data_IF_850919280274
#
_entry.id   IF_850919280274
#
_cell.length_a   1.000
_cell.length_b   1.000
_cell.length_c   1.000
_cell.angle_alpha   90.00
_cell.angle_beta   90.00
_cell.angle_gamma   90.00
#
_symmetry.space_group_name_H-M   'P 1'
#
loop_
_entity.id
_entity.type
_entity.pdbx_description
1 polymer ?
#
# COMPACT_ATOMS: atom_id res chain seq x y z
N UNK A 1 -43.02 16.49 65.21
CA UNK A 1 -42.73 15.47 64.08
C UNK A 1 -41.46 15.86 63.17
N UNK A 2 -40.29 15.40 63.19
CA UNK A 2 -38.79 15.40 62.59
C UNK A 2 -38.96 14.70 61.35
N UNK A 3 -39.11 15.39 60.69
CA UNK A 3 -38.58 14.64 59.84
C UNK A 3 -36.93 14.36 58.79
N UNK A 4 -36.63 13.24 58.92
CA UNK A 4 -34.77 12.48 58.49
C UNK A 4 -35.09 12.39 56.40
N UNK A 5 -34.50 13.36 56.17
CA UNK A 5 -33.97 13.46 54.65
C UNK A 5 -33.14 12.37 54.77
N UNK A 6 -33.18 11.36 54.41
CA UNK A 6 -32.00 10.56 53.76
C UNK A 6 -31.73 10.63 52.61
N UNK A 7 -29.98 11.09 52.32
CA UNK A 7 -29.38 11.79 51.43
C UNK A 7 -28.58 10.07 50.82
N UNK A 8 -28.93 9.54 50.07
CA UNK A 8 -28.91 8.62 49.07
C UNK A 8 -27.31 8.58 48.26
N UNK A 9 -26.50 8.80 48.36
CA UNK A 9 -24.96 9.18 47.65
C UNK A 9 -24.63 7.70 46.60
N UNK A 10 -25.49 8.15 45.48
CA UNK A 10 -24.99 7.34 44.20
C UNK A 10 -23.81 7.19 44.02
N UNK A 11 -22.88 6.34 44.17
CA UNK A 11 -21.49 6.10 43.55
C UNK A 11 -21.53 6.08 42.43
N UNK A 12 -20.91 6.93 41.39
CA UNK A 12 -20.59 7.13 40.11
C UNK A 12 -19.48 5.88 39.67
N UNK A 13 -20.08 4.62 39.28
CA UNK A 13 -19.17 3.73 38.69
C UNK A 13 -18.63 4.58 37.31
N UNK A 14 -17.07 5.00 37.29
CA UNK A 14 -16.07 5.32 36.04
C UNK A 14 -16.04 3.93 35.71
N UNK A 15 -16.95 3.39 34.39
CA UNK A 15 -16.27 2.30 33.78
C UNK A 15 -15.01 2.73 33.15
N UNK A 16 -14.24 2.72 32.96
CA UNK A 16 -12.70 2.90 32.23
C UNK A 16 -12.91 1.62 31.16
N UNK A 17 -13.63 2.24 29.69
CA UNK A 17 -13.10 0.80 29.10
C UNK A 17 -11.96 0.69 27.99
N UNK A 18 -10.95 0.32 28.53
CA UNK A 18 -10.00 0.06 27.55
C UNK A 18 -10.62 0.03 26.09
N UNK A 19 -10.65 0.86 25.31
CA UNK A 19 -10.53 0.85 23.90
C UNK A 19 -9.48 -0.13 23.77
N UNK A 20 -10.07 -1.49 23.04
CA UNK A 20 -9.03 -2.47 22.24
C UNK A 20 -8.45 -1.86 20.91
N UNK A 21 -7.22 -1.21 20.89
CA UNK A 21 -7.07 -0.78 19.81
C UNK A 21 -6.90 -2.50 18.96
N UNK A 22 -8.02 -2.33 17.85
CA UNK A 22 -7.71 -3.25 16.69
C UNK A 22 -6.76 -3.36 15.82
N UNK A 23 -5.75 -4.53 16.03
CA UNK A 23 -4.32 -4.14 15.14
C UNK A 23 -5.22 -3.87 14.18
N UNK A 24 -4.62 -3.31 12.59
CA UNK A 24 -4.92 -3.38 11.61
C UNK A 24 -4.61 -4.59 10.68
N UNK A 25 -6.04 -5.17 10.41
CA UNK A 25 -5.72 -6.56 9.73
C UNK A 25 -4.83 -6.33 8.36
N UNK A 26 -3.87 -6.57 7.34
CA UNK A 26 -3.89 -6.63 6.22
C UNK A 26 -4.47 -7.83 5.55
N UNK A 27 -5.10 -7.35 4.39
CA UNK A 27 -5.97 -8.09 4.00
C UNK A 27 -4.86 -8.35 2.27
N UNK A 28 -5.29 -9.61 1.71
CA UNK A 28 -5.14 -9.59 0.42
C UNK A 28 -6.01 -10.71 -0.51
N UNK A 29 -6.50 -10.36 -2.29
CA UNK A 29 -7.06 -10.82 -2.83
C UNK A 29 -5.93 -11.27 -4.51
N UNK A 30 -6.45 -12.19 -4.43
CA UNK A 30 -5.36 -13.04 -5.63
C UNK A 30 -3.70 -13.27 -5.31
N UNK A 31 -3.42 -13.79 -6.17
CA UNK A 31 -1.81 -13.77 -5.97
C UNK A 31 -0.54 -13.70 -7.12
N UNK A 32 0.19 -12.82 -7.06
CA UNK A 32 0.76 -12.40 -7.90
C UNK A 32 1.13 -13.65 -8.67
N UNK A 33 2.12 -14.87 -8.51
CA UNK A 33 2.35 -16.05 -8.67
C UNK A 33 1.10 -16.22 -9.79
N UNK A 34 0.12 -16.32 -9.48
CA UNK A 34 -1.29 -16.74 -10.21
C UNK A 34 -1.37 -16.20 -11.82
N UNK A 35 -0.68 -14.65 -11.71
CA UNK A 35 -0.52 -14.00 -12.73
C UNK A 35 0.36 -14.24 -13.58
N UNK A 36 1.71 -14.08 -13.01
CA UNK A 36 2.74 -14.44 -13.56
C UNK A 36 3.24 -16.10 -14.32
N UNK A 37 2.82 -17.02 -13.39
CA UNK A 37 3.20 -18.44 -13.73
C UNK A 37 1.46 -19.21 -14.65
N UNK A 38 0.48 -18.68 -14.47
CA UNK A 38 -0.99 -19.00 -14.65
C UNK A 38 -1.69 -18.16 -15.71
N UNK A 39 -1.09 -17.18 -16.41
CA UNK A 39 -1.93 -16.23 -16.74
C UNK A 39 -3.23 -15.70 -16.46
N UNK A 40 -3.94 -15.90 -15.08
CA UNK A 40 -4.79 -15.54 -14.59
C UNK A 40 -4.73 -13.91 -14.62
N UNK A 41 -4.86 -13.33 -15.69
CA UNK A 41 -5.02 -12.12 -16.02
C UNK A 41 -5.94 -10.97 -15.01
N UNK A 42 -7.17 -11.99 -14.74
CA UNK A 42 -8.84 -11.29 -14.94
C UNK A 42 -9.07 -10.78 -13.26
N UNK A 43 -9.94 -10.03 -12.83
CA UNK A 43 -9.86 -9.50 -11.66
C UNK A 43 -10.55 -10.31 -10.55
N UNK A 44 -9.70 -10.42 -9.79
CA UNK A 44 -10.21 -11.50 -8.49
C UNK A 44 -10.51 -10.27 -7.27
N UNK A 45 -11.04 -9.30 -7.40
CA UNK A 45 -11.25 -7.82 -6.74
C UNK A 45 -11.73 -6.34 -7.50
N UNK A 46 -12.76 -6.45 -7.35
CA UNK A 46 -13.41 -4.84 -7.82
C UNK A 46 -13.13 -4.21 -7.10
N UNK A 47 -12.52 -2.95 -6.95
CA UNK A 47 -11.94 -2.03 -5.69
C UNK A 47 -13.62 -1.04 -5.15
N UNK A 48 -14.29 -1.27 -5.84
CA UNK A 48 -15.78 -0.55 -5.31
C UNK A 48 -16.14 -1.70 -4.73
N UNK A 49 -16.16 -2.89 -4.46
CA UNK A 49 -17.11 -3.36 -3.42
C UNK A 49 -16.64 -3.55 -2.00
N UNK A 50 -14.93 -3.42 -1.54
CA UNK A 50 -14.56 -2.21 -0.41
C UNK A 50 -15.61 -1.58 0.14
N UNK A 51 -15.96 -2.23 0.83
CA UNK A 51 -17.53 -1.09 1.37
C UNK A 51 -16.99 -0.02 2.58
N UNK A 52 -15.61 -0.63 3.39
CA UNK A 52 -15.11 0.44 4.30
C UNK A 52 -13.92 1.36 3.59
N UNK A 53 -14.09 2.44 2.72
CA UNK A 53 -12.81 3.10 2.30
C UNK A 53 -12.38 4.39 3.43
N UNK A 54 -13.13 4.19 4.82
CA UNK A 54 -12.01 4.96 5.55
C UNK A 54 -10.80 4.87 6.20
N UNK A 55 -9.49 5.17 6.15
CA UNK A 55 -8.13 4.90 6.06
C UNK A 55 -7.82 4.08 5.26
N UNK A 56 -8.01 3.89 4.51
CA UNK A 56 -8.16 2.10 3.40
C UNK A 56 -7.16 2.87 2.83
N UNK A 57 -5.88 1.76 2.98
CA UNK A 57 -4.52 2.06 1.81
C UNK A 57 -4.26 0.70 1.51
N UNK A 58 -4.07 0.84 0.20
CA UNK A 58 -3.80 -0.46 -0.49
C UNK A 58 -3.50 -0.42 -1.87
N UNK A 59 -2.43 -1.78 -2.55
CA UNK A 59 -1.63 -1.19 -3.86
C UNK A 59 -1.66 -3.02 -4.45
N UNK A 60 -1.59 -2.79 -6.00
CA UNK A 60 -1.93 -3.97 -6.69
C UNK A 60 -1.95 -2.76 -8.68
N UNK A 61 -1.73 -4.10 -9.35
CA UNK A 61 -1.74 -3.67 -10.64
C UNK A 61 -3.88 -3.74 -11.38
N UNK A 62 -3.67 -2.86 -11.99
CA UNK A 62 -5.15 -3.35 -12.79
C UNK A 62 -5.10 -4.35 -13.44
N UNK A 63 -6.52 -5.40 -13.49
CA UNK A 63 -6.27 -6.85 -14.25
C UNK A 63 -5.74 -6.36 -15.78
N UNK A 64 -5.60 -7.75 -16.34
CA UNK A 64 -4.84 -7.33 -17.72
C UNK A 64 -3.73 -6.39 -17.39
N UNK A 65 -2.89 -6.40 -16.16
CA UNK A 65 -1.74 -5.79 -16.08
C UNK A 65 -1.54 -4.56 -16.90
N UNK A 66 -2.85 -3.52 -17.10
CA UNK A 66 -3.17 -2.54 -17.96
C UNK A 66 -2.80 -1.28 -16.78
N UNK A 67 -2.13 -1.40 -15.60
CA UNK A 67 -1.52 0.20 -15.07
C UNK A 67 -1.71 -0.12 -13.59
N UNK A 68 -1.70 0.77 -13.31
CA UNK A 68 -1.06 0.79 -11.16
C UNK A 68 -2.62 1.04 -10.50
N UNK A 69 -2.86 0.62 -9.39
CA UNK A 69 -3.96 1.29 -8.24
C UNK A 69 -3.05 1.13 -6.96
N UNK A 70 -2.66 2.55 -6.74
CA UNK A 70 -2.77 3.01 -5.04
C UNK A 70 -3.74 3.33 -4.68
N UNK A 71 -4.18 2.82 -3.09
CA UNK A 71 -5.34 3.44 -2.23
C UNK A 71 -4.24 3.88 -1.15
N UNK A 72 -4.29 5.26 -1.26
CA UNK A 72 -4.19 6.05 0.31
C UNK A 72 -5.01 6.83 0.91
N UNK A 73 -5.28 6.61 1.98
CA UNK A 73 -6.10 7.03 3.23
C UNK A 73 -7.45 7.57 2.23
N UNK A 74 -8.03 6.04 1.91
CA UNK A 74 -9.50 6.10 1.41
C UNK A 74 -9.69 6.61 -0.28
N UNK A 75 -8.66 7.38 -0.99
CA UNK A 75 -8.36 7.80 -2.37
C UNK A 75 -7.85 6.69 -2.91
N UNK A 76 -8.58 6.29 -3.98
CA UNK A 76 -8.06 5.14 -5.33
C UNK A 76 -7.31 5.49 -6.38
N UNK A 77 -6.15 5.67 -6.55
CA UNK A 77 -5.62 6.54 -7.57
C UNK A 77 -5.23 5.54 -8.54
N UNK A 78 -5.16 5.52 -9.73
CA UNK A 78 -5.21 4.67 -11.12
C UNK A 78 -4.22 5.53 -11.88
N UNK A 79 -2.95 4.57 -12.43
CA UNK A 79 -2.23 5.05 -13.27
C UNK A 79 -2.34 4.02 -14.50
N UNK A 80 -1.98 5.03 -15.89
CA UNK A 80 -2.10 4.07 -17.24
C UNK A 80 -0.93 4.81 -18.18
N UNK A 81 -0.54 3.96 -19.04
CA UNK A 81 0.59 4.16 -19.67
C UNK A 81 -0.74 5.20 -21.34
N UNK A 82 -0.24 6.26 -21.40
CA UNK A 82 -1.19 6.76 -23.02
C UNK A 82 0.01 6.38 -24.07
N UNK A 83 -0.90 7.12 -25.42
CA UNK A 83 -0.14 6.32 -27.06
C UNK A 83 0.70 6.85 -26.83
N UNK A 84 1.46 8.64 -26.48
CA UNK A 84 2.90 8.93 -26.51
C UNK A 84 3.37 8.40 -25.29
N UNK A 85 3.29 7.51 -24.63
CA UNK A 85 3.89 7.03 -23.67
C UNK A 85 3.82 7.54 -22.26
N UNK A 86 3.23 9.25 -22.19
CA UNK A 86 3.07 9.42 -21.04
C UNK A 86 2.17 8.95 -20.04
N UNK A 87 1.93 9.44 -18.51
CA UNK A 87 1.09 8.85 -17.72
C UNK A 87 0.31 9.47 -17.75
N UNK A 88 -0.83 8.84 -17.42
CA UNK A 88 -2.48 9.63 -16.93
C UNK A 88 -2.48 8.85 -15.61
N UNK A 89 -2.98 9.53 -15.06
CA UNK A 89 -3.20 9.96 -13.24
C UNK A 89 -4.60 10.29 -13.45
N UNK A 90 -5.53 9.57 -12.73
CA UNK A 90 -7.21 9.37 -12.39
C UNK A 90 -7.57 8.72 -10.80
N UNK A 91 -8.72 9.36 -10.10
CA UNK A 91 -9.21 8.71 -9.22
C UNK A 91 -10.62 7.98 -9.23
N UNK A 92 -10.54 6.88 -9.07
CA UNK A 92 -11.73 5.72 -9.16
C UNK A 92 -11.11 5.02 -8.64
N UNK A 93 -12.76 4.24 -7.48
CA UNK A 93 -12.47 2.50 -7.12
C UNK A 93 -13.44 1.77 -7.75
N UNK A 94 -14.08 2.28 -9.39
CA UNK A 94 -14.18 1.74 -10.36
C UNK A 94 -13.06 0.54 -10.94
N UNK A 95 -12.17 -0.22 -10.57
CA UNK A 95 -10.93 -0.89 -10.94
C UNK A 95 -11.21 -2.42 -10.73
N UNK A 96 -10.23 -3.27 -11.24
CA UNK A 96 -10.44 -4.49 -10.93
C UNK A 96 -8.97 -4.96 -10.90
N UNK A 97 -8.37 -5.43 -9.80
CA UNK A 97 -6.89 -5.65 -9.38
C UNK A 97 -7.13 -7.87 -10.14
N UNK A 98 -6.04 -8.40 -10.37
CA UNK A 98 -5.95 -10.15 -10.21
C UNK A 98 -5.57 -10.27 -9.21
N UNK A 99 -4.85 -9.17 -8.37
CA UNK A 99 -3.96 -9.59 -6.92
C UNK A 99 -4.11 -7.76 -6.28
N UNK A 100 -4.43 -7.68 -4.69
CA UNK A 100 -4.50 -6.90 -4.22
C UNK A 100 -4.55 -6.74 -2.91
N UNK A 101 -3.38 -5.82 -2.52
CA UNK A 101 -3.27 -6.02 -0.86
C UNK A 101 -3.70 -4.55 -0.21
N UNK A 102 -4.27 -4.84 0.88
CA UNK A 102 -4.97 -3.59 1.51
C UNK A 102 -5.18 -3.64 3.04
N UNK A 103 -5.07 -2.48 3.74
CA UNK A 103 -6.29 -2.55 5.08
C UNK A 103 -6.79 -1.48 5.29
N UNK A 104 -7.33 -1.40 6.32
CA UNK A 104 -7.70 -0.11 7.00
C UNK A 104 -7.12 0.31 7.99
N UNK A 105 -6.28 1.77 7.99
CA UNK A 105 -5.50 1.76 8.93
C UNK A 105 -5.75 3.17 10.01
N UNK A 106 -6.07 3.01 10.82
CA UNK A 106 -6.71 4.35 11.94
C UNK A 106 -5.37 4.67 12.75
N UNK A 107 -4.61 3.69 13.04
CA UNK A 107 -3.61 4.64 14.32
C UNK A 107 -1.97 4.39 13.40
N UNK A 108 -1.47 5.18 13.48
CA UNK A 108 -0.31 4.90 12.69
C UNK A 108 1.08 4.90 14.00
N UNK A 109 1.87 4.69 13.88
CA UNK A 109 2.88 4.73 14.67
C UNK A 109 4.05 5.15 13.89
N UNK A 110 4.85 6.17 14.01
CA UNK A 110 5.41 6.87 13.87
C UNK A 110 6.89 6.74 14.08
N UNK A 111 8.30 5.97 13.19
CA UNK A 111 9.03 5.32 13.87
C UNK A 111 10.34 6.60 13.84
N UNK A 112 11.39 6.17 14.53
CA UNK A 112 12.44 7.29 14.02
C UNK A 112 13.15 6.39 13.06
N UNK A 113 13.60 6.97 12.30
CA UNK A 113 14.37 6.02 11.05
C UNK A 113 16.09 6.78 11.02
N UNK A 114 16.86 6.00 11.12
CA UNK A 114 18.42 6.24 11.03
C UNK A 114 18.72 6.65 9.64
N UNK A 115 19.93 7.77 9.53
CA UNK A 115 20.05 8.47 8.63
C UNK A 115 21.06 7.59 7.51
N UNK A 116 21.22 6.51 7.70
CA UNK A 116 21.34 5.21 6.82
C UNK A 116 20.10 4.55 6.25
N UNK A 117 19.07 5.06 6.18
CA UNK A 117 17.90 4.78 5.41
C UNK A 117 17.68 5.48 4.24
N UNK A 118 17.95 5.27 3.39
CA UNK A 118 18.19 5.78 1.79
C UNK A 118 17.48 5.53 0.82
N UNK A 119 17.40 4.33 0.88
CA UNK A 119 16.91 3.59 -0.28
C UNK A 119 16.21 2.83 0.35
N UNK A 120 15.15 1.96 -0.91
CA UNK A 120 14.13 0.62 -0.39
C UNK A 120 15.34 -0.27 0.30
N UNK A 121 16.75 -0.82 0.03
CA UNK A 121 17.29 -1.93 0.94
C UNK A 121 17.49 -1.68 1.96
N UNK A 122 18.43 -0.25 2.35
CA UNK A 122 17.99 0.18 3.20
C UNK A 122 17.21 0.12 4.45
N UNK A 123 15.82 0.50 3.83
CA UNK A 123 14.35 0.49 4.45
C UNK A 123 14.12 -0.52 4.68
N UNK A 124 13.97 -1.78 3.64
CA UNK A 124 13.99 -3.12 4.29
C UNK A 124 14.88 -3.87 5.30
N UNK A 125 16.01 -3.42 5.33
CA UNK A 125 17.36 -3.80 6.11
C UNK A 125 16.35 -3.40 7.93
N UNK A 126 15.75 -2.16 8.15
CA UNK A 126 15.24 -1.33 8.57
C UNK A 126 14.56 -2.21 9.36
N UNK A 127 12.89 -2.29 8.44
CA UNK A 127 11.97 -3.48 8.91
C UNK A 127 12.46 -4.57 9.19
N UNK A 128 13.09 -5.02 7.98
CA UNK A 128 13.07 -6.62 9.27
C UNK A 128 14.08 -6.63 10.80
N UNK A 129 14.55 -5.26 11.16
CA UNK A 129 15.37 -5.47 12.40
C UNK A 129 14.26 -5.04 13.76
N UNK A 130 13.09 -4.53 13.15
CA UNK A 130 12.05 -4.22 13.48
C UNK A 130 11.66 -5.92 14.49
N UNK A 131 11.18 -5.48 16.05
CA UNK A 131 10.88 -6.82 16.71
C UNK A 131 9.49 -7.23 15.74
N UNK A 132 9.45 -8.62 15.88
CA UNK A 132 7.83 -9.36 15.37
C UNK A 132 7.84 -9.25 13.86
N UNK A 133 8.93 -8.34 13.10
CA UNK A 133 8.51 -7.97 12.11
C UNK A 133 7.88 -9.32 10.84
N UNK A 134 8.83 -10.72 11.64
CA UNK A 134 8.43 -11.91 10.97
C UNK A 134 7.53 -12.54 11.26
N UNK A 135 6.58 -12.06 12.32
CA UNK A 135 5.17 -12.82 12.32
C UNK A 135 4.17 -12.72 11.48
N UNK A 136 4.17 -11.21 11.04
CA UNK A 136 2.04 -10.62 10.50
C UNK A 136 2.54 -9.87 9.81
N UNK A 137 2.52 -9.69 8.51
CA UNK A 137 2.11 -8.55 7.34
C UNK A 137 1.65 -7.37 8.29
N UNK A 138 2.62 -6.29 7.76
CA UNK A 138 1.81 -4.66 8.11
C UNK A 138 1.95 -3.74 6.99
N UNK A 139 1.26 -2.80 7.50
CA UNK A 139 0.92 -1.61 6.27
C UNK A 139 2.49 -0.59 6.70
N UNK A 140 2.84 0.33 6.21
CA UNK A 140 3.72 1.00 6.26
C UNK A 140 3.64 2.31 5.55
N UNK A 141 3.53 3.51 5.69
CA UNK A 141 3.42 4.34 4.80
C UNK A 141 4.88 5.37 5.32
N UNK A 142 4.91 5.78 3.91
CA UNK A 142 6.09 7.57 3.98
C UNK A 142 5.99 8.49 3.52
N UNK A 143 6.16 9.65 4.11
CA UNK A 143 6.12 10.87 3.12
C UNK A 143 7.86 11.47 3.19
N UNK A 144 7.68 12.01 1.70
CA UNK A 144 9.24 11.97 1.61
C UNK A 144 9.43 13.34 0.63
N UNK A 145 10.63 13.68 0.37
CA UNK A 145 11.01 14.60 -0.27
C UNK A 145 12.18 13.22 -0.78
N UNK A 146 11.69 13.11 -2.62
CA UNK A 146 12.67 12.18 -3.20
C UNK A 146 13.52 12.65 -3.97
N UNK A 147 15.11 12.63 -3.84
CA UNK A 147 16.11 13.29 -4.62
C UNK A 147 15.96 12.55 -6.07
N UNK A 148 15.62 11.07 -6.33
CA UNK A 148 15.37 10.67 -7.56
C UNK A 148 14.48 9.16 -7.37
N UNK A 149 13.37 8.84 -8.19
CA UNK A 149 12.79 6.92 -7.88
C UNK A 149 12.63 6.83 -9.28
N UNK A 150 12.80 5.94 -9.31
CA UNK A 150 12.16 5.34 -10.70
C UNK A 150 11.01 4.17 -10.69
N UNK A 151 9.66 4.69 -10.94
CA UNK A 151 8.51 3.84 -10.89
C UNK A 151 8.35 3.00 -12.24
N UNK A 152 7.60 2.29 -12.38
CA UNK A 152 6.75 2.00 -13.20
C UNK A 152 5.10 1.44 -13.70
N UNK A 153 4.78 1.69 -14.30
CA UNK A 153 3.45 1.24 -14.90
C UNK A 153 3.59 -0.03 -15.77
N UNK A 154 2.83 -0.96 -15.44
CA UNK A 154 2.33 -2.35 -16.06
C UNK A 154 1.66 -1.65 -17.55
N UNK A 155 1.51 -2.25 -18.81
CA UNK A 155 0.83 -1.92 -19.54
C UNK A 155 0.78 -2.96 -20.41
N UNK A 156 0.31 -4.30 -20.38
CA UNK A 156 0.39 -5.63 -21.12
C UNK A 156 0.22 -5.04 -22.47
N UNK A 157 0.04 -5.31 -23.82
CA UNK A 157 -0.86 -5.36 -24.86
C UNK A 157 -2.03 -6.13 -24.94
N UNK A 158 -2.84 -5.21 -25.29
CA UNK A 158 -4.50 -5.54 -24.96
C UNK A 158 -4.42 -7.35 -26.34
N UNK A 159 -3.80 -7.11 -27.50
CA UNK A 159 -3.54 -8.90 -27.99
C UNK A 159 -3.23 -9.71 -27.26
N UNK A 160 -2.21 -9.73 -26.03
CA UNK A 160 -1.90 -10.67 -25.63
C UNK A 160 -3.10 -11.10 -24.00
N UNK A 161 -3.08 -12.15 -24.05
CA UNK A 161 -4.77 -12.87 -23.23
C UNK A 161 -4.42 -13.20 -22.16
N UNK A 162 -2.88 -14.11 -21.78
CA UNK A 162 -2.54 -14.53 -21.03
C UNK A 162 -0.60 -14.69 -20.69
N UNK A 163 -0.31 -14.51 -19.81
CA UNK A 163 1.14 -14.88 -19.60
C UNK A 163 1.60 -16.27 -18.87
N UNK A 164 2.99 -16.41 -19.10
CA UNK A 164 3.62 -17.98 -18.48
C UNK A 164 4.53 -17.19 -17.98
N UNK A 165 5.39 -16.20 -17.96
CA UNK A 165 6.17 -15.74 -17.60
C UNK A 165 6.72 -14.28 -16.17
N UNK A 166 7.69 -14.01 -15.81
CA UNK A 166 7.89 -12.33 -15.50
C UNK A 166 7.64 -11.42 -16.69
N UNK A 167 8.94 -12.04 -17.89
CA UNK A 167 9.07 -11.22 -19.04
C UNK A 167 7.86 -11.14 -19.81
N UNK A 168 7.26 -12.28 -19.88
CA UNK A 168 5.63 -11.69 -20.76
C UNK A 168 4.55 -10.72 -19.96
N UNK A 169 4.61 -10.75 -18.80
CA UNK A 169 3.76 -9.97 -17.95
C UNK A 169 4.04 -8.50 -17.72
N UNK A 170 5.48 -8.39 -18.29
CA UNK A 170 6.26 -7.26 -18.05
C UNK A 170 6.25 -6.45 -19.25
N UNK A 171 5.60 -7.19 -20.55
CA UNK A 171 5.72 -6.63 -21.79
C UNK A 171 5.08 -5.14 -21.79
N UNK A 172 5.63 -4.30 -22.49
CA UNK A 172 4.80 -2.97 -22.23
C UNK A 172 5.19 -2.04 -21.41
N UNK A 173 5.71 -2.54 -20.33
CA UNK A 173 5.39 -1.50 -19.08
C UNK A 173 6.80 -0.24 -19.91
N UNK A 174 6.28 1.12 -18.82
CA UNK A 174 7.39 1.97 -18.85
C UNK A 174 7.29 2.42 -17.50
N UNK A 175 8.70 2.65 -17.39
CA UNK A 175 9.28 3.16 -16.08
C UNK A 175 9.28 5.00 -16.26
N UNK A 176 9.39 5.21 -15.64
CA UNK A 176 9.55 7.06 -14.84
C UNK A 176 10.44 7.46 -14.15
N UNK A 177 11.48 8.38 -14.47
CA UNK A 177 12.75 9.10 -13.42
C UNK A 177 11.82 9.79 -12.91
N UNK A 178 11.62 10.26 -11.78
CA UNK A 178 11.06 11.44 -10.81
C UNK A 178 11.83 12.14 -10.37
N UNK A 179 12.40 13.24 -10.18
CA UNK A 179 13.74 13.90 -9.97
C UNK A 179 12.78 15.22 -8.29
N UNK A 180 13.30 15.12 -7.77
CA UNK A 180 13.09 16.36 -6.63
C UNK A 180 11.47 16.55 -6.27
N UNK A 181 11.23 15.46 -6.06
CA UNK A 181 9.90 15.38 -5.71
C UNK A 181 9.16 15.02 -4.22
N UNK A 182 7.86 15.73 -3.94
CA UNK A 182 7.06 15.30 -2.94
C UNK A 182 6.35 14.24 -2.81
N UNK A 183 6.54 13.11 -1.89
CA UNK A 183 5.69 11.99 -2.17
C UNK A 183 5.37 11.62 -1.25
N UNK A 184 3.93 10.68 -1.48
CA UNK A 184 3.18 9.62 -0.45
C UNK A 184 3.66 8.24 -0.64
N UNK A 185 4.60 7.84 -0.15
CA UNK A 185 4.40 6.19 -0.51
C UNK A 185 3.57 5.44 0.67
N UNK A 186 2.90 3.83 0.02
CA UNK A 186 2.20 3.35 0.94
C UNK A 186 2.79 2.06 0.14
N UNK A 187 3.47 1.35 1.64
CA UNK A 187 3.81 -0.22 1.34
C UNK A 187 3.28 -1.26 2.05
N UNK A 188 3.87 -2.62 1.80
CA UNK A 188 3.32 -3.52 2.81
C UNK A 188 4.64 -4.38 2.86
N UNK A 189 4.71 -4.90 3.84
CA UNK A 189 5.65 -5.67 4.69
C UNK A 189 5.65 -7.37 4.91
N UNK A 190 5.85 -8.10 4.73
CA UNK A 190 5.74 -9.53 4.79
C UNK A 190 7.07 -10.01 4.46
N UNK A 191 7.39 -11.02 5.46
CA UNK A 191 8.27 -12.24 5.10
C UNK A 191 8.38 -13.07 4.62
N UNK A 192 6.55 -13.51 4.95
CA UNK A 192 6.02 -15.04 4.14
C UNK A 192 4.85 -14.66 2.93
N UNK A 193 4.72 -13.50 1.98
CA UNK A 193 3.94 -13.53 1.19
C UNK A 193 4.43 -12.91 0.09
N UNK A 194 5.75 -13.81 -0.42
CA UNK A 194 6.79 -13.58 -1.73
C UNK A 194 5.80 -14.03 -2.62
N UNK A 195 5.88 -13.68 -3.65
CA UNK A 195 5.02 -13.66 -5.04
C UNK A 195 3.39 -13.93 -4.94
N UNK A 196 2.79 -13.55 -3.39
CA UNK A 196 1.67 -13.20 -3.35
C UNK A 196 1.23 -11.82 -3.48
N UNK A 197 1.61 -11.15 -2.78
CA UNK A 197 1.48 -9.82 -2.54
C UNK A 197 3.00 -8.98 -2.93
N UNK A 198 4.23 -9.44 -2.44
CA UNK A 198 5.50 -8.83 -2.29
C UNK A 198 6.49 -9.54 -3.29
N UNK A 199 7.26 -8.60 -4.38
CA UNK A 199 8.32 -9.53 -5.08
C UNK A 199 8.88 -10.53 -4.63
N UNK A 200 9.52 -11.54 -5.65
CA UNK A 200 10.22 -12.70 -5.29
C UNK A 200 11.09 -12.64 -4.12
N UNK A 201 11.26 -11.39 -4.24
CA UNK A 201 13.21 -11.04 -4.29
C UNK A 201 13.51 -9.92 -2.89
N UNK A 202 12.33 -9.44 -2.30
CA UNK A 202 12.06 -8.38 -1.08
C UNK A 202 11.09 -9.30 -0.55
N UNK A 203 10.85 -8.18 0.83
CA UNK A 203 9.71 -8.48 1.73
C UNK A 203 8.84 -7.54 1.43
N UNK A 204 9.19 -6.33 0.48
CA UNK A 204 8.59 -5.03 0.42
C UNK A 204 7.74 -5.08 -1.02
N UNK A 205 6.71 -4.61 -0.66
CA UNK A 205 5.83 -3.75 -1.76
C UNK A 205 5.50 -2.63 -1.50
N UNK A 206 5.69 -1.46 -2.68
CA UNK A 206 5.96 -0.18 -2.49
C UNK A 206 5.09 0.62 -3.68
N UNK A 207 4.66 1.26 -3.60
CA UNK A 207 3.93 2.54 -4.57
C UNK A 207 4.16 3.47 -4.06
N UNK A 208 3.93 4.46 -4.92
CA UNK A 208 3.76 5.96 -4.49
C UNK A 208 3.11 7.04 -5.47
N UNK A 209 2.33 8.20 -4.66
CA UNK A 209 1.90 8.99 -5.64
C UNK A 209 2.41 10.93 -5.08
N UNK A 210 2.50 10.95 -5.94
CA UNK A 210 3.15 12.42 -5.92
C UNK A 210 2.35 13.41 -4.73
N UNK A 211 2.39 14.41 -4.76
CA UNK A 211 1.61 15.64 -3.51
C UNK A 211 0.69 16.23 -4.54
N UNK A 212 1.00 16.23 -5.87
CA UNK A 212 0.63 17.44 -6.82
C UNK A 212 -0.29 16.20 -7.21
N UNK A 213 -0.42 15.02 -7.14
CA UNK A 213 -1.23 14.13 -7.82
C UNK A 213 -1.08 13.59 -9.49
N UNK A 214 0.02 13.87 -9.82
CA UNK A 214 0.59 13.84 -11.40
C UNK A 214 1.07 12.71 -12.17
N UNK A 215 1.94 12.55 -11.17
CA UNK A 215 2.76 10.87 -11.08
C UNK A 215 2.22 9.84 -10.20
N UNK A 216 2.53 8.36 -10.52
CA UNK A 216 1.77 7.39 -9.73
C UNK A 216 2.21 6.29 -9.63
N UNK A 217 2.79 4.72 -9.02
CA UNK A 217 2.88 3.91 -9.69
C UNK A 217 3.98 2.91 -8.95
N UNK A 218 4.17 1.76 -9.10
CA UNK A 218 5.39 0.87 -8.48
C UNK A 218 6.61 1.35 -8.24
N UNK A 219 7.18 1.65 -6.79
CA UNK A 219 8.23 2.09 -6.99
C UNK A 219 9.43 0.78 -7.26
N UNK A 220 10.49 0.97 -7.88
CA UNK A 220 11.47 0.38 -8.85
C UNK A 220 12.59 0.72 -7.59
N UNK A 221 13.11 1.77 -7.25
CA UNK A 221 14.44 2.75 -7.07
C UNK A 221 13.89 3.93 -6.11
N UNK A 222 14.33 4.16 -5.37
CA UNK A 222 13.83 5.60 -4.36
C UNK A 222 15.23 6.06 -4.06
N UNK A 223 15.32 6.94 -3.81
CA UNK A 223 16.54 8.06 -3.22
C UNK A 223 15.83 8.75 -2.15
N UNK A 224 16.05 8.62 -0.96
CA UNK A 224 15.39 9.72 -0.21
C UNK A 224 16.60 10.51 0.45
N UNK A 225 15.30 12.04 0.65
CA UNK A 225 16.42 12.96 1.31
C UNK A 225 15.97 13.34 2.59
N UNK A 226 14.08 13.66 2.98
CA UNK A 226 13.74 13.71 3.95
C UNK A 226 12.60 12.62 4.08
N UNK A 227 12.63 11.71 5.12
CA UNK A 227 11.57 10.67 5.09
C UNK A 227 11.15 11.02 6.55
N UNK A 228 9.97 10.80 6.78
CA UNK A 228 8.94 10.24 7.67
C UNK A 228 8.67 8.75 7.34
N UNK A 229 8.62 8.23 8.58
CA UNK A 229 8.19 6.15 8.24
C UNK A 229 7.13 6.09 9.43
N UNK A 230 6.10 5.52 9.10
CA UNK A 230 5.10 5.35 10.22
C UNK A 230 4.42 3.41 9.60
N UNK A 231 4.06 2.54 10.93
CA UNK A 231 3.88 1.36 10.62
C UNK A 231 2.37 1.15 11.35
N UNK A 232 1.48 0.46 10.29
CA UNK A 232 -0.05 0.18 10.94
C UNK A 232 0.43 -0.43 12.11
N UNK A 233 -0.79 -0.12 13.71
CA UNK A 233 -0.26 -0.53 14.50
C UNK A 233 -1.60 -1.42 14.64
#
# INVERSE_FOLDING_TARGET
MKKFILLALLPLLFSCSSEKTTVSEVKWSGAMKNVMKKGELFGTIHLDTIANKKHLYGLGPIEYLSGEITVFDGKSYVSRVNADSTMAVSQTFDVKAPFFVYANVENWASLEVPKSVVDLISLETFLVSLPNSDEKPFAFKIEAEVEETDIHVVNLPKHIKTVSSHDEAHQGQVNYILKDRKANLIGFYSAHHHAVFTHHSTNLHVHLVTQDEKDMGHVESVKFKNLKLWISK
#
